data_IF_825013387777
#
_entry.id   IF_825013387777
#
_cell.length_a   1.000
_cell.length_b   1.000
_cell.length_c   1.000
_cell.angle_alpha   90.00
_cell.angle_beta   90.00
_cell.angle_gamma   90.00
#
_symmetry.space_group_name_H-M   'P 1'
#
loop_
_entity.id
_entity.type
_entity.pdbx_description
1 polymer ?
#
# COMPACT_ATOMS: atom_id res chain seq x y z
N UNK A 1 -16.27 -9.91 -13.24
CA UNK A 1 -15.11 -9.02 -12.41
C UNK A 1 -15.69 -8.22 -11.35
N UNK A 2 -16.30 -7.07 -11.41
CA UNK A 2 -16.77 -6.07 -11.10
C UNK A 2 -18.02 -6.56 -10.04
N UNK A 3 -19.04 -7.43 -10.82
CA UNK A 3 -20.43 -7.99 -10.07
C UNK A 3 -19.41 -9.31 -8.97
N UNK A 4 -18.40 -9.84 -8.58
CA UNK A 4 -18.26 -10.69 -8.10
C UNK A 4 -17.32 -10.32 -7.04
N UNK A 5 -16.62 -9.28 -7.23
CA UNK A 5 -15.12 -9.37 -6.26
C UNK A 5 -15.20 -7.41 -5.91
N UNK A 6 -16.43 -6.42 -6.67
CA UNK A 6 -16.58 -5.56 -5.72
C UNK A 6 -15.71 -3.94 -6.81
N UNK A 7 -15.98 -3.08 -6.86
CA UNK A 7 -15.15 -2.26 -6.97
C UNK A 7 -13.48 -2.00 -6.16
N UNK A 8 -12.77 -0.79 -7.22
CA UNK A 8 -11.73 -0.59 -6.05
C UNK A 8 -11.65 -0.01 -5.04
N UNK A 9 -11.22 -0.11 -3.75
CA UNK A 9 -11.61 -0.10 -2.02
C UNK A 9 -10.74 1.89 -2.41
N UNK A 10 -11.95 2.98 -2.68
CA UNK A 10 -11.35 4.24 -2.35
C UNK A 10 -11.09 4.75 -0.79
N UNK A 11 -10.61 4.04 -0.16
CA UNK A 11 -10.06 4.08 1.31
C UNK A 11 -8.47 4.29 0.85
N UNK A 12 -8.09 3.39 -0.13
CA UNK A 12 -6.75 3.30 -0.55
C UNK A 12 -6.28 5.22 -0.89
N UNK A 13 -7.01 5.58 -1.88
CA UNK A 13 -6.92 6.63 -2.46
C UNK A 13 -5.93 7.05 -3.55
N UNK A 14 -4.37 6.27 -2.78
CA UNK A 14 -3.66 6.22 -3.63
C UNK A 14 -2.73 5.10 -3.40
N UNK A 15 -2.06 4.28 -4.05
CA UNK A 15 -0.96 3.07 -3.88
C UNK A 15 -2.24 2.23 -3.07
N UNK A 16 -1.60 0.56 -3.68
CA UNK A 16 -2.08 -0.62 -3.02
C UNK A 16 -3.72 -0.88 -3.46
N UNK A 17 -4.55 0.28 -4.32
CA UNK A 17 -5.89 -0.15 -4.75
C UNK A 17 -5.69 -1.14 -6.13
N UNK A 18 -4.57 -1.20 -6.83
CA UNK A 18 -4.62 -2.13 -7.85
C UNK A 18 -4.02 -3.59 -6.90
N UNK A 19 -3.42 -3.52 -5.83
CA UNK A 19 -2.66 -4.49 -5.51
C UNK A 19 -3.82 -5.51 -4.79
N UNK A 20 -4.61 -4.30 -4.07
CA UNK A 20 -6.15 -5.34 -3.35
C UNK A 20 -7.27 -5.76 -4.34
N UNK A 21 -7.18 -4.88 -6.00
CA UNK A 21 -8.24 -5.25 -6.37
C UNK A 21 -7.82 -6.79 -7.17
N UNK A 22 -6.71 -6.82 -7.43
CA UNK A 22 -5.80 -8.15 -8.06
C UNK A 22 -6.02 -8.78 -6.82
N UNK A 23 -5.46 -8.67 -5.75
CA UNK A 23 -5.20 -10.20 -4.66
C UNK A 23 -6.97 -10.39 -4.45
N UNK A 24 -7.97 -9.41 -4.50
CA UNK A 24 -9.57 -10.22 -4.34
C UNK A 24 -9.79 -10.66 -5.80
N UNK A 25 -9.33 -10.23 -6.79
CA UNK A 25 -9.75 -11.15 -8.16
C UNK A 25 -9.36 -12.56 -7.99
N UNK A 26 -7.43 -12.22 -7.71
CA UNK A 26 -6.83 -13.87 -7.46
C UNK A 26 -8.06 -14.53 -6.53
N UNK A 27 -7.95 -14.26 -5.16
CA UNK A 27 -8.22 -15.31 -3.95
C UNK A 27 -9.82 -15.59 -4.65
N UNK A 28 -10.60 -14.81 -5.68
CA UNK A 28 -12.04 -14.94 -6.40
C UNK A 28 -11.71 -16.33 -7.86
N UNK A 29 -10.89 -16.75 -7.76
CA UNK A 29 -10.22 -17.67 -8.98
C UNK A 29 -10.35 -16.86 -10.42
N UNK A 30 -10.42 -15.56 -10.27
CA UNK A 30 -10.54 -14.69 -11.58
C UNK A 30 -9.19 -14.99 -12.08
N UNK A 31 -8.73 -15.40 -13.32
CA UNK A 31 -7.52 -15.52 -13.53
C UNK A 31 -7.31 -14.42 -14.35
N UNK A 32 -5.97 -13.51 -13.67
CA UNK A 32 -4.90 -12.06 -14.32
C UNK A 32 -4.64 -12.77 -15.79
N UNK A 33 -4.05 -12.07 -16.82
CA UNK A 33 -3.07 -11.94 -17.08
C UNK A 33 -2.28 -10.90 -18.09
N UNK A 34 -1.32 -11.22 -17.83
CA UNK A 34 -0.58 -9.97 -18.22
C UNK A 34 -0.54 -10.27 -19.78
N UNK A 35 -0.42 -8.50 -20.44
CA UNK A 35 -0.29 -8.52 -21.59
C UNK A 35 0.99 -7.71 -22.31
N UNK A 36 1.44 -8.37 -23.23
CA UNK A 36 3.28 -8.22 -23.16
C UNK A 36 3.22 -7.09 -24.23
N UNK A 37 2.46 -6.51 -24.15
CA UNK A 37 2.37 -5.10 -24.99
C UNK A 37 2.06 -3.87 -24.32
N UNK A 38 3.00 -2.54 -24.55
CA UNK A 38 2.61 -1.48 -24.09
C UNK A 38 1.27 -1.08 -23.99
N UNK A 39 0.39 -1.02 -23.31
CA UNK A 39 -1.13 -0.56 -24.12
C UNK A 39 -1.35 1.02 -23.76
N UNK A 40 -0.55 1.37 -22.47
CA UNK A 40 -0.32 2.54 -22.01
C UNK A 40 1.16 3.44 -21.47
N UNK A 41 1.17 4.82 -21.93
CA UNK A 41 2.39 5.57 -21.07
C UNK A 41 1.90 5.77 -19.98
N UNK A 42 2.59 5.31 -18.76
CA UNK A 42 2.19 6.30 -17.56
C UNK A 42 3.10 7.34 -17.23
N UNK A 43 3.08 8.24 -16.93
CA UNK A 43 4.24 9.18 -16.37
C UNK A 43 4.40 9.16 -14.76
N UNK A 44 5.48 8.37 -14.64
CA UNK A 44 5.59 7.91 -13.27
C UNK A 44 6.24 8.81 -12.45
N UNK A 45 6.07 9.36 -11.20
CA UNK A 45 6.39 10.36 -10.12
C UNK A 45 5.76 11.86 -10.62
N UNK A 46 4.99 12.03 -11.39
CA UNK A 46 5.24 13.40 -12.02
C UNK A 46 4.25 14.00 -11.02
N UNK A 47 3.22 13.68 -10.35
CA UNK A 47 2.51 14.05 -9.69
C UNK A 47 2.81 13.97 -7.59
N UNK A 48 3.34 12.92 -7.67
CA UNK A 48 3.76 12.41 -6.20
C UNK A 48 4.87 12.30 -5.80
N UNK A 49 6.04 12.83 -6.78
CA UNK A 49 7.21 12.57 -6.17
C UNK A 49 7.97 11.63 -5.88
N UNK A 50 7.26 10.32 -5.89
CA UNK A 50 7.74 9.20 -5.65
C UNK A 50 7.97 8.51 -4.35
N UNK A 51 8.45 7.69 -3.98
CA UNK A 51 8.05 6.62 -2.70
C UNK A 51 8.85 7.89 -1.92
N UNK A 52 10.00 8.69 -1.64
CA UNK A 52 10.63 8.96 -0.71
C UNK A 52 9.96 10.80 -0.63
N UNK A 53 9.19 11.07 -1.45
CA UNK A 53 8.03 12.38 -1.05
C UNK A 53 7.22 11.85 0.10
N UNK A 54 6.81 12.94 0.58
CA UNK A 54 5.95 13.41 2.03
C UNK A 54 4.53 12.55 1.52
N UNK A 55 4.21 12.58 0.47
CA UNK A 55 2.92 11.72 0.02
C UNK A 55 2.99 10.56 -0.12
N UNK A 56 3.90 9.98 -0.91
CA UNK A 56 4.37 8.74 -1.59
C UNK A 56 5.07 7.64 0.43
N UNK A 57 5.78 8.52 1.15
CA UNK A 57 6.30 7.95 2.37
C UNK A 57 4.71 7.73 3.25
N UNK A 58 4.07 8.47 3.27
CA UNK A 58 2.67 8.36 3.94
C UNK A 58 2.03 7.31 3.83
N UNK A 59 1.31 7.72 2.13
CA UNK A 59 0.32 6.92 1.58
C UNK A 59 0.61 5.03 1.55
N UNK A 60 1.79 4.79 1.04
CA UNK A 60 2.88 3.35 1.02
C UNK A 60 2.63 2.87 2.06
N UNK A 61 2.97 3.70 3.57
CA UNK A 61 3.10 3.13 4.74
C UNK A 61 1.72 3.11 5.06
N UNK A 62 1.16 3.85 5.06
CA UNK A 62 -0.90 3.71 5.55
C UNK A 62 -1.59 2.12 4.99
N UNK A 63 -1.25 2.33 3.62
CA UNK A 63 -2.19 1.26 2.70
C UNK A 63 -1.38 0.16 2.90
N UNK A 64 0.01 -0.21 2.89
CA UNK A 64 0.45 -1.59 3.35
C UNK A 64 0.55 -2.23 4.55
N UNK A 65 0.15 -1.44 5.70
CA UNK A 65 -0.52 -1.96 6.85
C UNK A 65 -2.08 -2.54 6.43
N UNK A 66 -2.92 -1.39 5.87
CA UNK A 66 -4.21 -1.62 5.82
C UNK A 66 -4.60 -2.26 4.73
N UNK A 67 -3.72 -2.85 3.85
CA UNK A 67 -3.54 -4.31 3.09
C UNK A 67 -3.32 -5.21 4.02
N UNK A 68 -2.61 -5.04 4.57
CA UNK A 68 -2.14 -6.71 5.25
C UNK A 68 -3.12 -6.86 6.24
N UNK A 69 -3.82 -6.10 7.05
CA UNK A 69 -4.56 -6.20 7.86
C UNK A 69 -6.11 -6.60 7.21
N UNK A 70 -6.62 -6.46 5.87
CA UNK A 70 -7.69 -6.58 5.32
C UNK A 70 -7.59 -7.79 4.78
N UNK A 71 -6.75 -8.17 3.82
CA UNK A 71 -6.94 -9.59 3.08
C UNK A 71 -5.50 -11.01 3.64
N UNK A 72 -5.07 -10.66 4.32
CA UNK A 72 -3.93 -11.44 4.97
C UNK A 72 -4.07 -12.22 6.59
N UNK A 73 -4.17 -13.14 6.55
CA UNK A 73 -4.68 -13.77 7.94
C UNK A 73 -3.34 -14.23 8.95
N UNK A 74 -3.55 -14.25 10.23
CA UNK A 74 -3.30 -14.64 10.91
C UNK A 74 -2.17 -15.16 10.66
N UNK A 75 -0.91 -15.65 10.80
CA UNK A 75 -0.33 -15.08 11.54
C UNK A 75 0.83 -13.92 10.64
N UNK A 76 0.49 -14.24 9.38
CA UNK A 76 1.20 -13.93 8.65
C UNK A 76 0.76 -11.65 8.29
N UNK A 77 -0.02 -11.62 8.55
CA UNK A 77 -0.48 -9.94 8.58
C UNK A 77 0.56 -9.44 9.69
N UNK A 78 0.56 -9.93 11.19
CA UNK A 78 1.11 -9.88 12.04
C UNK A 78 2.43 -9.62 11.70
N UNK A 79 2.88 -10.17 11.71
CA UNK A 79 4.66 -10.64 10.88
C UNK A 79 4.59 -9.46 9.40
N UNK A 80 3.79 -9.13 8.68
CA UNK A 80 3.88 -8.13 7.56
C UNK A 80 4.07 -6.62 8.30
N UNK A 81 2.75 -6.75 9.19
CA UNK A 81 2.35 -5.46 9.82
C UNK A 81 3.95 -4.82 11.02
N UNK A 82 4.86 -5.55 11.16
CA UNK A 82 5.92 -5.84 12.01
C UNK A 82 6.99 -5.77 11.41
N UNK A 83 7.08 -5.86 10.51
CA UNK A 83 8.47 -5.50 9.71
C UNK A 83 8.18 -4.12 9.00
N UNK A 84 6.69 -4.03 8.03
CA UNK A 84 6.76 -3.03 7.75
C UNK A 84 6.69 -1.64 8.88
N UNK A 85 6.65 -1.51 10.36
CA UNK A 85 6.51 -1.02 11.37
C UNK A 85 8.72 -0.73 11.64
N UNK A 86 8.99 -1.74 11.88
CA UNK A 86 10.53 -1.77 11.86
C UNK A 86 11.32 -1.20 10.86
N UNK A 87 10.89 -1.21 9.27
CA UNK A 87 11.30 -1.15 8.64
C UNK A 87 11.54 0.14 8.45
N UNK A 88 10.12 1.40 8.95
CA UNK A 88 9.30 2.72 8.52
C UNK A 88 10.51 3.03 9.55
N UNK A 89 10.18 2.51 11.00
CA UNK A 89 11.30 3.54 11.96
C UNK A 89 12.48 3.46 11.93
N UNK A 90 13.10 2.09 12.01
CA UNK A 90 14.67 2.07 11.63
C UNK A 90 15.32 2.50 10.55
N UNK A 91 15.07 2.38 9.26
CA UNK A 91 15.59 2.61 8.16
C UNK A 91 15.95 4.20 7.55
N UNK A 92 15.14 4.85 8.23
CA UNK A 92 15.00 6.10 7.73
C UNK A 92 16.26 6.89 8.71
N UNK A 93 16.40 6.26 10.23
CA UNK A 93 17.34 7.01 11.34
C UNK A 93 18.85 6.31 10.38
N UNK A 94 18.86 5.15 9.96
CA UNK A 94 20.18 5.49 9.24
C UNK A 94 20.18 5.98 8.26
N UNK A 95 19.72 6.50 7.47
CA UNK A 95 19.85 6.82 5.69
C UNK A 95 19.63 8.43 5.68
N UNK A 96 19.77 9.13 7.59
CA UNK A 96 19.84 10.68 7.66
C UNK A 96 18.26 11.15 6.72
N UNK A 97 17.22 10.57 6.92
CA UNK A 97 15.96 10.72 6.27
C UNK A 97 15.26 12.28 6.70
N UNK A 98 15.29 13.46 5.98
CA UNK A 98 14.57 14.45 6.53
C UNK A 98 13.46 14.21 7.52
N UNK A 99 13.33 15.01 8.59
CA UNK A 99 12.32 14.65 9.68
C UNK A 99 10.88 14.73 9.44
N UNK A 100 10.38 15.71 8.44
CA UNK A 100 8.96 15.72 7.90
C UNK A 100 8.74 14.58 6.85
N UNK A 101 9.57 13.79 6.23
CA UNK A 101 9.18 12.50 5.46
C UNK A 101 9.46 11.04 6.74
N UNK A 102 10.23 11.30 7.65
CA UNK A 102 10.15 10.23 9.18
C UNK A 102 8.63 10.89 9.63
N UNK A 103 8.28 11.58 9.82
CA UNK A 103 6.98 12.41 10.08
C UNK A 103 5.90 11.39 9.59
N UNK A 104 5.93 11.51 8.05
CA UNK A 104 5.11 11.00 7.50
C UNK A 104 5.05 9.54 7.24
N UNK A 105 6.03 9.13 7.63
CA UNK A 105 6.17 7.61 8.13
C UNK A 105 5.45 6.93 9.30
N UNK A 106 6.06 7.72 10.58
CA UNK A 106 4.74 7.53 11.69
C UNK A 106 3.52 7.60 11.71
N UNK A 107 2.77 8.98 10.96
CA UNK A 107 1.86 9.21 11.03
C UNK A 107 0.84 7.87 9.60
N UNK A 108 1.65 7.59 8.91
CA UNK A 108 1.08 6.53 7.58
C UNK A 108 1.25 5.35 8.89
N UNK A 109 2.06 4.83 10.08
CA UNK A 109 1.62 4.11 10.73
C UNK A 109 0.29 3.80 11.50
N UNK A 110 0.04 5.09 11.80
CA UNK A 110 -0.50 5.46 12.94
C UNK A 110 -2.75 5.02 12.26
N UNK A 111 -2.17 5.61 10.95
CA UNK A 111 -3.79 5.70 10.40
C UNK A 111 -3.65 4.30 9.61
N UNK A 112 -2.35 3.47 9.22
CA UNK A 112 -3.08 2.35 8.38
C UNK A 112 -3.33 1.51 9.55
N UNK A 113 -3.47 1.32 11.14
CA UNK A 113 -3.20 0.84 12.27
C UNK A 113 -5.13 0.80 12.56
N UNK A 114 -5.13 2.36 12.48
CA UNK A 114 -6.38 3.18 12.93
C UNK A 114 -7.65 2.44 11.88
N UNK A 115 -7.02 2.32 10.51
CA UNK A 115 -8.29 2.06 9.47
C UNK A 115 -9.25 1.12 9.36
N UNK A 116 -10.51 1.59 9.80
CA UNK A 116 -11.32 0.43 9.55
C UNK A 116 -11.21 -0.84 8.29
N UNK A 117 -11.12 -2.08 8.98
CA UNK A 117 -11.60 -2.79 7.18
C UNK A 117 -13.09 -2.88 7.03
N UNK A 118 -14.13 -2.41 8.07
CA UNK A 118 -15.18 -2.06 6.85
C UNK A 118 -15.96 -0.54 7.24
#
# INVERSE_FOLDING_TARGET
VFATIGMMDARYFAYYDDTDFLYRANTAGIRVRIINEPLVFHKVSTSTGGGLSLFGAYYLTRNRIFFARKNIEAPYYIISVFFTIVTRLVYPLCRKTPYNVYKAFVRGIIDGLMLKNK
#
